data_IF_675324687439
#
_entry.id   IF_675324687439
#
_cell.length_a   1.000
_cell.length_b   1.000
_cell.length_c   1.000
_cell.angle_alpha   90.00
_cell.angle_beta   90.00
_cell.angle_gamma   90.00
#
_symmetry.space_group_name_H-M   'P 1'
#
loop_
_entity.id
_entity.type
_entity.pdbx_description
1 polymer ?
#
# COMPACT_ATOMS: atom_id res chain seq x y z
N UNK A 1 19.60 22.99 23.84
CA UNK A 1 18.59 22.20 23.80
C UNK A 1 19.37 21.04 22.32
N UNK A 2 19.74 19.69 23.44
CA UNK A 2 19.54 18.78 22.37
C UNK A 2 19.14 17.97 21.73
N UNK A 3 19.21 18.05 20.31
CA UNK A 3 18.39 17.61 19.35
C UNK A 3 18.45 15.55 20.21
N UNK A 4 17.22 15.34 20.32
CA UNK A 4 17.04 14.11 20.99
C UNK A 4 17.49 13.01 19.38
N UNK A 5 17.95 11.96 19.22
CA UNK A 5 18.65 11.57 18.27
C UNK A 5 17.53 10.72 17.80
N UNK A 6 16.78 10.98 17.00
CA UNK A 6 15.49 10.81 16.02
C UNK A 6 15.50 9.57 15.29
N UNK A 7 15.19 8.47 15.82
CA UNK A 7 15.03 7.07 15.36
C UNK A 7 14.07 7.54 13.68
N UNK A 8 14.90 6.54 12.52
CA UNK A 8 13.98 7.16 11.83
C UNK A 8 13.57 5.46 10.96
N UNK A 9 11.90 6.00 10.30
CA UNK A 9 11.74 5.03 10.06
C UNK A 9 11.97 4.45 8.98
N UNK A 10 12.40 3.04 8.65
CA UNK A 10 13.08 2.55 7.70
C UNK A 10 12.21 1.98 6.30
N UNK A 11 11.06 2.57 6.27
CA UNK A 11 10.06 2.46 5.33
C UNK A 11 9.70 3.85 4.94
N UNK A 12 9.31 4.87 5.31
CA UNK A 12 9.04 6.67 5.06
C UNK A 12 10.26 7.33 5.22
N UNK A 13 11.22 6.76 5.31
CA UNK A 13 12.41 7.78 5.76
C UNK A 13 11.81 9.18 6.74
N UNK A 14 10.90 8.95 7.24
CA UNK A 14 10.28 9.75 8.72
C UNK A 14 11.08 9.69 9.94
N UNK A 15 11.23 11.35 10.54
CA UNK A 15 11.54 10.80 11.99
C UNK A 15 10.39 10.09 12.75
N UNK A 16 11.05 9.16 13.62
CA UNK A 16 9.82 8.51 15.02
C UNK A 16 10.20 9.86 15.89
N UNK A 17 8.84 10.27 16.90
CA UNK A 17 8.91 11.37 17.77
C UNK A 17 8.69 10.31 18.73
N UNK A 18 9.39 11.01 20.36
CA UNK A 18 9.52 10.76 21.13
C UNK A 18 8.27 10.12 21.85
N UNK A 19 8.39 8.58 22.47
CA UNK A 19 6.80 8.63 22.79
C UNK A 19 5.78 8.01 21.40
N UNK A 20 6.25 7.77 20.38
CA UNK A 20 5.37 7.48 19.10
C UNK A 20 5.84 5.79 19.09
N UNK A 21 4.78 4.72 19.08
CA UNK A 21 5.27 3.63 18.98
C UNK A 21 5.63 2.99 17.49
N UNK A 22 6.71 2.52 17.60
CA UNK A 22 7.95 2.14 16.85
C UNK A 22 8.23 0.54 17.23
N UNK A 23 8.64 -0.54 16.10
CA UNK A 23 8.87 -1.77 15.80
C UNK A 23 10.06 -1.46 15.55
N UNK A 24 11.26 -2.52 16.19
CA UNK A 24 12.45 -2.95 16.20
C UNK A 24 13.17 -4.20 15.32
N UNK A 25 13.36 -4.18 13.96
CA UNK A 25 13.43 -4.83 13.34
C UNK A 25 15.16 -5.61 13.13
N UNK A 26 15.41 -6.46 13.32
CA UNK A 26 17.07 -6.86 13.59
C UNK A 26 17.07 -7.51 11.95
N UNK A 27 18.00 -6.87 10.99
CA UNK A 27 17.84 -7.30 10.04
C UNK A 27 19.82 -8.04 9.81
N UNK A 28 19.67 -9.17 10.00
CA UNK A 28 20.48 -9.92 9.63
C UNK A 28 21.37 -10.06 8.19
N UNK A 29 22.64 -9.09 7.80
CA UNK A 29 22.91 -9.61 6.87
C UNK A 29 24.30 -10.62 6.83
N UNK A 30 24.45 -11.13 6.02
CA UNK A 30 25.09 -12.19 5.62
C UNK A 30 26.84 -12.33 5.89
N UNK A 31 27.08 -10.29 5.85
CA UNK A 31 28.45 -9.61 5.72
C UNK A 31 28.51 -8.90 7.13
N UNK A 32 27.48 -8.67 8.33
CA UNK A 32 28.44 -8.15 9.38
C UNK A 32 27.20 -8.21 10.30
N UNK A 33 27.63 -7.41 11.69
CA UNK A 33 26.52 -8.00 12.70
C UNK A 33 25.14 -6.76 11.70
N UNK A 34 24.34 -7.66 12.59
CA UNK A 34 22.81 -7.47 12.05
C UNK A 34 22.58 -5.85 12.25
N UNK A 35 22.36 -5.10 11.19
CA UNK A 35 21.54 -3.93 11.17
C UNK A 35 20.37 -3.77 12.15
N UNK A 36 20.16 -2.65 13.11
CA UNK A 36 19.25 -2.59 13.85
C UNK A 36 17.99 -1.83 13.48
N UNK A 37 17.01 -1.96 13.01
CA UNK A 37 16.48 -0.81 11.71
C UNK A 37 14.97 -0.83 12.95
N UNK A 38 14.27 0.37 12.33
CA UNK A 38 12.81 0.90 13.41
C UNK A 38 11.94 1.30 12.47
N UNK A 39 11.03 0.87 12.86
CA UNK A 39 9.27 1.08 11.60
C UNK A 39 8.43 1.87 12.54
N UNK A 40 8.16 2.67 12.66
CA UNK A 40 6.41 2.79 13.17
C UNK A 40 5.83 2.01 12.68
N UNK A 41 5.01 1.71 14.06
CA UNK A 41 4.00 0.36 14.30
C UNK A 41 2.55 0.34 13.16
N UNK A 42 2.50 1.95 13.09
CA UNK A 42 1.64 2.42 11.82
C UNK A 42 2.19 3.79 10.91
N UNK A 43 2.79 2.97 9.90
CA UNK A 43 3.82 3.56 9.16
C UNK A 43 2.92 4.67 8.07
N UNK A 44 2.66 5.82 8.24
CA UNK A 44 1.97 6.33 6.63
C UNK A 44 1.94 6.07 5.42
N UNK A 45 3.28 5.65 5.22
CA UNK A 45 3.77 5.44 3.45
C UNK A 45 2.56 3.96 3.62
N UNK A 46 2.38 2.90 4.74
CA UNK A 46 1.56 1.81 4.63
C UNK A 46 -0.19 2.32 3.82
N UNK A 47 -0.30 3.26 4.51
CA UNK A 47 -1.68 3.82 4.16
C UNK A 47 -1.76 4.37 2.75
N UNK A 48 -0.29 5.22 2.50
CA UNK A 48 -0.90 5.99 0.97
C UNK A 48 -0.65 4.88 -0.08
N UNK A 49 0.37 3.85 -0.21
CA UNK A 49 0.33 2.37 -0.32
C UNK A 49 -0.64 1.71 -1.31
N UNK A 50 -1.74 1.46 -0.07
CA UNK A 50 -2.95 0.85 -0.49
C UNK A 50 -3.96 1.61 -1.31
N UNK A 51 -3.64 3.31 -0.52
CA UNK A 51 -4.63 3.67 -1.59
C UNK A 51 -4.27 3.89 -2.60
N UNK A 52 -3.10 4.39 -2.88
CA UNK A 52 -2.24 3.94 -4.35
C UNK A 52 -2.81 3.01 -5.43
N UNK A 53 -2.86 1.78 -4.84
CA UNK A 53 -3.04 0.41 -5.21
C UNK A 53 -4.76 0.42 -5.51
N UNK A 54 -5.65 1.43 -4.91
CA UNK A 54 -6.85 1.05 -4.56
C UNK A 54 -7.40 2.14 -5.83
N UNK A 55 -6.47 3.32 -6.03
CA UNK A 55 -6.86 4.47 -7.04
C UNK A 55 -6.16 3.50 -8.37
N UNK A 56 -5.24 2.69 -8.47
CA UNK A 56 -4.48 2.64 -9.87
C UNK A 56 -5.57 0.93 -9.64
N UNK A 57 -6.61 0.07 -9.07
CA UNK A 57 -7.34 -0.72 -9.25
C UNK A 57 -8.79 -0.30 -9.74
N UNK A 58 -8.63 0.95 -9.28
CA UNK A 58 -10.51 1.58 -9.91
C UNK A 58 -10.01 2.37 -11.15
N UNK A 59 -8.96 2.92 -11.86
CA UNK A 59 -8.72 3.67 -12.93
C UNK A 59 -8.36 2.21 -13.67
N UNK A 60 -7.95 1.20 -13.99
CA UNK A 60 -7.95 0.04 -14.74
C UNK A 60 -9.35 -0.23 -14.97
N UNK A 61 -10.16 -0.46 -13.97
CA UNK A 61 -11.58 -0.69 -13.93
C UNK A 61 -12.72 0.15 -14.53
N UNK A 62 -12.23 1.53 -14.75
CA UNK A 62 -13.43 2.70 -15.35
C UNK A 62 -12.46 2.93 -16.97
N UNK A 63 -11.22 2.36 -17.14
CA UNK A 63 -10.79 2.59 -18.35
C UNK A 63 -11.55 1.53 -19.31
N UNK A 64 -11.09 0.42 -18.59
CA UNK A 64 -12.47 -0.82 -19.11
C UNK A 64 -13.45 -0.61 -19.21
N UNK A 65 -13.96 -0.46 -18.57
CA UNK A 65 -15.87 0.04 -18.44
C UNK A 65 -16.09 1.12 -19.73
N UNK A 66 -14.94 2.05 -19.78
CA UNK A 66 -15.46 3.03 -21.04
C UNK A 66 -14.87 2.68 -22.19
N UNK A 67 -14.44 1.81 -22.35
CA UNK A 67 -14.03 0.99 -24.21
C UNK A 67 -15.15 0.07 -24.31
N UNK A 68 -14.98 -1.51 -23.46
CA UNK A 68 -15.21 -2.52 -23.62
C UNK A 68 -16.94 -2.60 -24.02
N UNK A 69 -17.28 -2.65 -25.35
CA UNK A 69 -18.75 -2.75 -25.78
C UNK A 69 -19.56 -3.73 -25.41
N UNK A 70 -18.82 -5.35 -24.29
CA UNK A 70 -19.51 -6.48 -23.94
C UNK A 70 -19.85 -5.55 -22.39
N UNK A 71 -19.39 -4.99 -21.92
CA UNK A 71 -19.53 -3.93 -20.62
C UNK A 71 -20.64 -3.06 -20.28
N UNK A 72 -20.29 -2.62 -21.79
CA UNK A 72 -21.81 -1.48 -22.25
C UNK A 72 -22.74 -2.24 -23.06
N UNK A 73 -22.85 -3.54 -23.12
CA UNK A 73 -24.18 -3.85 -23.25
C UNK A 73 -24.92 -4.67 -22.44
N UNK A 74 -26.19 -5.19 -23.01
CA UNK A 74 -26.96 -5.24 -21.64
C UNK A 74 -27.13 -6.39 -20.36
N UNK A 75 -26.23 -7.52 -21.35
CA UNK A 75 -25.43 -8.35 -20.04
C UNK A 75 -23.66 -7.93 -20.00
N UNK A 76 -23.72 -7.56 -19.27
CA UNK A 76 -22.30 -6.83 -18.61
C UNK A 76 -21.53 -7.99 -17.84
N UNK A 77 -22.28 -9.21 -17.37
CA UNK A 77 -21.81 -9.52 -16.55
C UNK A 77 -20.94 -11.28 -16.90
N UNK A 78 -21.34 -10.42 -18.64
CA UNK A 78 -20.39 -12.11 -19.42
C UNK A 78 -18.68 -11.48 -19.84
N UNK A 79 -18.25 -10.49 -19.40
CA UNK A 79 -17.28 -9.66 -19.44
C UNK A 79 -16.27 -10.35 -18.59
N UNK A 80 -15.62 -11.23 -18.99
CA UNK A 80 -14.27 -12.22 -17.80
C UNK A 80 -13.71 -10.94 -17.04
N UNK A 81 -12.77 -10.14 -18.06
CA UNK A 81 -11.77 -9.05 -18.15
C UNK A 81 -12.65 -8.44 -17.11
N UNK A 82 -13.52 -7.67 -17.22
CA UNK A 82 -14.42 -6.42 -16.75
C UNK A 82 -14.72 -7.04 -15.07
N UNK A 83 -15.32 -8.84 -14.66
CA UNK A 83 -15.43 -9.38 -13.77
C UNK A 83 -14.15 -9.53 -13.06
N UNK A 84 -13.12 -9.67 -13.70
CA UNK A 84 -11.57 -9.89 -13.26
C UNK A 84 -11.49 -8.47 -12.15
N UNK A 85 -11.58 -7.52 -12.91
CA UNK A 85 -11.01 -6.15 -12.59
C UNK A 85 -12.05 -5.43 -11.60
N UNK A 86 -13.68 -5.80 -11.20
CA UNK A 86 -14.31 -5.74 -10.28
C UNK A 86 -13.66 -6.44 -9.16
N UNK A 87 -13.37 -7.73 -9.04
CA UNK A 87 -12.47 -8.22 -7.93
C UNK A 87 -11.14 -7.81 -7.44
N UNK A 88 -10.55 -7.00 -8.41
CA UNK A 88 -9.26 -6.55 -7.92
C UNK A 88 -9.37 -5.11 -7.38
N UNK A 89 -10.77 -5.08 -7.92
CA UNK A 89 -10.94 -3.39 -6.77
C UNK A 89 -11.57 -3.64 -5.37
N UNK A 90 -12.63 -4.50 -5.45
CA UNK A 90 -13.13 -4.82 -4.26
C UNK A 90 -11.77 -5.75 -3.70
N UNK A 91 -11.04 -5.88 -3.73
CA UNK A 91 -10.27 -6.36 -3.47
C UNK A 91 -8.81 -5.43 -2.55
N UNK A 92 -8.30 -4.47 -3.32
CA UNK A 92 -7.94 -3.30 -3.08
C UNK A 92 -8.47 -1.90 -2.04
N UNK A 93 -9.74 -2.23 -2.39
CA UNK A 93 -11.01 -1.52 -1.40
C UNK A 93 -10.74 -2.17 0.19
N UNK A 94 -11.16 -3.47 0.28
CA UNK A 94 -10.96 -4.35 1.43
C UNK A 94 -9.51 -4.03 2.01
N UNK A 95 -8.64 -4.28 1.50
CA UNK A 95 -7.02 -3.74 1.99
C UNK A 95 -6.62 -2.57 2.38
N UNK A 96 -6.86 -1.36 1.75
CA UNK A 96 -7.42 0.11 2.10
C UNK A 96 -8.09 0.65 3.42
N UNK A 97 -8.73 -0.23 3.17
CA UNK A 97 -10.25 0.25 4.91
C UNK A 97 -9.78 -0.34 6.38
#
# INVERSE_FOLDING_TARGET
MSAAAGVICCRCDGGIGPGEPYETLLRHSMSGPGTRMHRHTRCPDESSTRQAALHAAWGKLMTHLGACAVCLSDEPGECVTGRRLREEWRTAERDAS
#
